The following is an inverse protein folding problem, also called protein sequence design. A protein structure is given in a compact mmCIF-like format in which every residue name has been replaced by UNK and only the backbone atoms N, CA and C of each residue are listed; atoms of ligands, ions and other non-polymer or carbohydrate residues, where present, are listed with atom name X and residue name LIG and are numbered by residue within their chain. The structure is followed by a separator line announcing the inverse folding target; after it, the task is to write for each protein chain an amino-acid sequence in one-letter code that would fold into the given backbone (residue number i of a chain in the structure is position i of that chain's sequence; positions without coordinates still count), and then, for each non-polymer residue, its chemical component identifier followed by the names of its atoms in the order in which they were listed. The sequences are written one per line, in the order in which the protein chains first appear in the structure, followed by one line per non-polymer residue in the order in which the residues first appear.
data_IF_629333254223
#
_entry.id   IF_629333254223
#
_cell.length_a   1.000
_cell.length_b   1.000
_cell.length_c   1.000
_cell.angle_alpha   90.00
_cell.angle_beta   90.00
_cell.angle_gamma   90.00
#
_symmetry.space_group_name_H-M   'P 1'
#
loop_
_entity.id
_entity.type
_entity.pdbx_description
1 polymer ?
#
# COMPACT_ATOMS: atom_id res chain seq x y z
N UNK A 1 10.11 -35.89 -6.41
CA UNK A 1 11.56 -35.08 -6.36
C UNK A 1 11.86 -34.19 -5.31
N UNK A 2 12.61 -34.25 -3.96
CA UNK A 2 13.10 -33.06 -3.45
C UNK A 2 13.12 -32.05 -3.73
N UNK A 3 12.59 -31.10 -3.43
CA UNK A 3 12.56 -29.40 -3.49
C UNK A 3 13.16 -28.72 -2.28
N UNK A 4 14.74 -29.00 -2.55
CA UNK A 4 15.56 -28.71 -1.74
C UNK A 4 15.29 -27.16 -2.05
N UNK A 5 15.35 -26.40 -0.94
CA UNK A 5 15.11 -24.56 -1.28
C UNK A 5 16.58 -24.74 -0.80
N UNK A 6 17.69 -24.25 -2.15
CA UNK A 6 19.30 -23.66 -1.67
C UNK A 6 18.43 -22.19 -1.62
N UNK A 7 18.42 -21.44 0.04
CA UNK A 7 18.81 -20.47 0.01
C UNK A 7 20.07 -19.78 -0.71
N UNK A 8 20.01 -19.14 -1.74
CA UNK A 8 21.19 -18.55 -2.77
C UNK A 8 21.09 -17.11 -2.33
N UNK A 9 21.76 -16.70 -1.38
CA UNK A 9 21.98 -15.49 -1.18
C UNK A 9 22.77 -14.97 -2.26
N UNK A 10 21.87 -14.27 -3.57
CA UNK A 10 22.65 -13.81 -4.75
C UNK A 10 22.51 -12.31 -4.58
N UNK A 11 23.61 -11.57 -3.89
CA UNK A 11 24.03 -10.25 -4.46
C UNK A 11 22.74 -9.37 -5.81
N UNK A 12 22.92 -8.14 -5.33
CA UNK A 12 21.97 -7.16 -6.96
C UNK A 12 22.62 -7.86 -8.01
N UNK A 13 24.01 -7.33 -7.78
CA UNK A 13 25.04 -7.58 -9.00
C UNK A 13 24.86 -8.86 -9.50
N UNK A 14 24.99 -9.94 -8.50
CA UNK A 14 25.17 -11.34 -9.49
C UNK A 14 24.02 -11.45 -10.27
N UNK A 15 22.48 -11.05 -9.70
CA UNK A 15 21.14 -11.29 -10.29
C UNK A 15 21.39 -10.38 -11.19
N UNK A 16 22.05 -9.08 -11.54
CA UNK A 16 21.72 -8.44 -12.39
C UNK A 16 22.48 -9.17 -13.98
N UNK A 17 23.70 -9.85 -13.40
CA UNK A 17 24.38 -10.55 -14.50
C UNK A 17 23.75 -11.98 -14.95
N UNK A 18 22.99 -12.91 -14.39
CA UNK A 18 21.80 -13.36 -14.04
C UNK A 18 21.19 -13.52 -15.66
N UNK A 19 20.42 -12.00 -15.11
CA UNK A 19 19.23 -10.93 -16.22
C UNK A 19 20.02 -11.00 -17.84
N UNK A 20 21.30 -10.91 -17.51
CA UNK A 20 21.74 -10.18 -18.90
C UNK A 20 22.13 -11.24 -19.98
N UNK A 21 22.44 -12.58 -18.55
CA UNK A 21 22.76 -13.85 -19.74
C UNK A 21 21.39 -14.69 -20.53
N UNK A 22 20.05 -13.83 -19.94
CA UNK A 22 19.13 -14.41 -19.85
C UNK A 22 18.67 -13.90 -21.93
N UNK A 23 17.77 -14.85 -22.64
CA UNK A 23 17.12 -14.80 -24.13
C UNK A 23 16.10 -13.72 -24.09
N UNK A 24 16.40 -13.09 -24.92
CA UNK A 24 15.80 -12.00 -25.24
C UNK A 24 14.13 -11.72 -25.01
N UNK A 25 13.98 -12.94 -25.28
CA UNK A 25 12.62 -13.01 -24.78
C UNK A 25 12.40 -13.46 -23.36
N UNK A 26 12.87 -14.36 -22.85
CA UNK A 26 12.75 -14.25 -21.25
C UNK A 26 12.90 -12.91 -20.73
N UNK A 27 13.79 -12.05 -20.99
CA UNK A 27 14.13 -10.36 -20.78
C UNK A 27 12.63 -9.65 -20.56
N UNK A 28 12.24 -9.80 -21.79
CA UNK A 28 10.71 -9.06 -22.24
C UNK A 28 9.37 -9.65 -21.14
N UNK A 29 9.66 -11.11 -20.88
CA UNK A 29 8.57 -11.69 -20.41
C UNK A 29 8.99 -10.80 -18.38
N UNK A 30 10.34 -11.02 -17.90
CA UNK A 30 11.12 -10.39 -16.45
C UNK A 30 10.09 -9.44 -16.91
N UNK A 31 10.89 -8.07 -17.68
CA UNK A 31 10.47 -6.89 -17.36
C UNK A 31 9.06 -7.11 -17.04
N UNK A 32 8.21 -7.22 -17.73
CA UNK A 32 6.92 -6.86 -17.67
C UNK A 32 6.22 -7.34 -16.43
N UNK A 33 6.85 -8.42 -15.69
CA UNK A 33 6.68 -9.08 -14.46
C UNK A 33 6.85 -7.94 -13.30
N UNK A 34 8.08 -7.72 -13.16
CA UNK A 34 8.39 -6.66 -12.57
C UNK A 34 7.73 -5.16 -12.93
N UNK A 35 7.52 -4.60 -13.66
CA UNK A 35 6.58 -3.72 -14.34
C UNK A 35 5.61 -3.64 -13.10
N UNK A 36 4.63 -4.75 -13.50
CA UNK A 36 3.33 -4.87 -12.96
C UNK A 36 3.95 -5.04 -11.71
N UNK A 37 4.82 -5.83 -10.76
CA UNK A 37 5.42 -5.64 -9.41
C UNK A 37 5.28 -4.06 -8.80
N UNK A 38 5.73 -3.03 -9.36
CA UNK A 38 6.18 -1.71 -9.78
C UNK A 38 4.98 -1.00 -9.18
N UNK A 39 3.89 -1.44 -10.41
CA UNK A 39 2.80 -0.97 -10.48
C UNK A 39 1.81 -0.94 -9.29
N UNK A 40 1.67 -2.33 -8.85
CA UNK A 40 0.80 -2.93 -7.90
C UNK A 40 1.31 -2.32 -6.27
N UNK A 41 2.87 -2.25 -6.25
CA UNK A 41 3.39 -1.68 -5.28
C UNK A 41 2.96 0.24 -5.00
N UNK A 42 3.06 1.14 -5.96
CA UNK A 42 2.85 2.49 -6.70
C UNK A 42 0.99 2.24 -6.33
N UNK A 43 0.58 1.63 -6.36
CA UNK A 43 -1.16 1.71 -6.50
C UNK A 43 -1.62 1.25 -5.21
N UNK A 44 -0.62 0.25 -4.55
CA UNK A 44 -1.04 0.20 -2.79
C UNK A 44 -0.72 1.39 -2.12
N UNK A 45 0.60 1.96 -2.81
CA UNK A 45 1.15 3.55 -1.80
C UNK A 45 0.04 4.42 -1.92
N UNK A 46 -1.10 4.45 -3.00
CA UNK A 46 -1.45 5.43 -3.15
C UNK A 46 -3.04 5.32 -2.58
N UNK A 47 -3.58 3.82 -2.84
CA UNK A 47 -4.28 3.19 -1.87
C UNK A 47 -4.68 3.26 -0.09
N UNK A 48 -3.26 2.79 0.12
CA UNK A 48 -2.88 3.69 1.73
C UNK A 48 -3.13 4.42 2.05
N UNK A 49 -2.73 5.72 1.18
CA UNK A 49 -2.63 7.08 1.01
C UNK A 49 -3.98 7.77 1.02
N UNK A 50 -4.70 7.20 0.71
CA UNK A 50 -6.23 7.45 0.42
C UNK A 50 -7.20 7.24 1.38
N UNK A 51 -6.83 5.77 2.23
CA UNK A 51 -7.22 4.52 3.54
C UNK A 51 -7.36 6.31 4.84
N UNK A 52 -8.37 6.36 4.98
CA UNK A 52 -8.96 7.44 5.64
C UNK A 52 -9.08 6.40 6.96
N UNK A 53 -9.05 7.09 8.24
CA UNK A 53 -9.58 6.15 9.72
C UNK A 53 -10.73 5.80 9.44
N UNK A 54 -11.29 4.90 9.36
CA UNK A 54 -13.08 4.28 9.02
C UNK A 54 -13.52 5.84 10.40
N UNK A 55 -14.59 6.07 9.77
CA UNK A 55 -14.85 7.49 10.49
C UNK A 55 -16.23 6.68 11.17
N UNK A 56 -16.07 6.07 12.46
CA UNK A 56 -17.22 5.60 12.89
C UNK A 56 -18.35 6.46 13.36
N UNK A 57 -19.86 5.79 13.24
CA UNK A 57 -20.91 6.47 13.02
C UNK A 57 -20.84 6.98 14.90
N UNK A 58 -20.43 6.23 15.62
CA UNK A 58 -20.47 6.60 17.23
C UNK A 58 -19.26 8.20 17.19
N UNK A 59 -18.09 8.27 16.50
CA UNK A 59 -17.29 9.46 16.75
C UNK A 59 -17.78 10.39 16.18
N UNK A 60 -18.99 10.32 15.17
CA UNK A 60 -19.87 11.54 14.82
C UNK A 60 -21.02 12.13 15.30
N UNK A 61 -21.88 10.94 15.68
CA UNK A 61 -22.35 11.28 16.53
C UNK A 61 -22.12 11.58 18.01
N UNK A 62 -20.89 11.48 18.29
CA UNK A 62 -20.26 12.37 19.73
C UNK A 62 -19.68 13.59 19.32
N UNK A 63 -19.26 14.24 17.77
CA UNK A 63 -19.11 15.49 17.49
C UNK A 63 -20.54 16.05 17.31
N UNK A 64 -21.25 15.57 16.79
CA UNK A 64 -22.15 16.53 16.65
C UNK A 64 -23.40 17.08 18.35
N UNK A 65 -23.26 15.94 19.16
CA UNK A 65 -23.71 16.29 20.34
C UNK A 65 -22.70 17.28 21.09
N UNK A 66 -21.64 16.97 20.56
CA UNK A 66 -20.45 18.02 21.53
C UNK A 66 -21.09 19.78 21.07
N UNK A 67 -20.98 19.82 19.85
CA UNK A 67 -21.72 20.97 18.83
C UNK A 67 -23.35 21.49 19.68
N UNK A 68 -24.15 20.20 19.83
CA UNK A 68 -25.48 21.04 20.11
C UNK A 68 -25.31 21.07 21.35
N UNK A 69 -24.63 20.88 22.35
CA UNK A 69 -24.53 21.43 23.43
C UNK A 69 -23.72 22.31 23.43
N UNK A 70 -22.76 23.14 22.83
CA UNK A 70 -22.52 24.57 22.92
C UNK A 70 -22.98 25.05 22.14
N UNK A 71 -23.77 24.95 21.41
CA UNK A 71 -25.04 25.90 20.58
C UNK A 71 -26.02 26.35 21.36
N UNK A 72 -26.57 25.24 22.52
CA UNK A 72 -27.39 25.53 23.53
C UNK A 72 -26.76 26.00 24.52
N UNK A 73 -25.44 26.04 24.96
CA UNK A 73 -24.86 27.11 26.11
C UNK A 73 -25.00 28.59 25.37
N UNK A 74 -24.42 29.10 24.21
CA UNK A 74 -24.82 29.97 23.81
C UNK A 74 -25.76 30.75 23.79
N UNK A 75 -27.32 29.58 23.42
CA UNK A 75 -28.35 30.11 23.24
C UNK A 75 -28.88 30.71 24.26
N UNK A 76 -28.17 29.81 25.49
CA UNK A 76 -29.48 30.43 26.63
C UNK A 76 -27.96 31.29 27.48
N UNK A 77 -27.24 32.07 27.18
CA UNK A 77 -26.64 32.59 27.29
C UNK A 77 -26.95 34.35 27.30
N UNK A 78 -27.68 34.19 26.00
CA UNK A 78 -28.86 36.06 25.63
C UNK A 78 -30.13 35.83 26.90
#
# INVERSE_FOLDING_TARGET
MKTESYNISLSFKQILELVRQLPKSQKIKLSKELEKEAVDTKLSKILNAFRTEDLSPDLIDEEVELVRQELYAKSKKD
#
